data_IF_831468257712
#
_entry.id   IF_831468257712
#
_cell.length_a   1.000
_cell.length_b   1.000
_cell.length_c   1.000
_cell.angle_alpha   90.00
_cell.angle_beta   90.00
_cell.angle_gamma   90.00
#
_symmetry.space_group_name_H-M   'P 1'
#
loop_
_entity.id
_entity.type
_entity.pdbx_description
1 polymer ?
#
# COMPACT_ATOMS: atom_id res chain seq x y z
N UNK A 1 31.75 -13.63 -3.46
CA UNK A 1 30.34 -14.25 -2.11
C UNK A 1 31.65 -14.23 -0.49
N UNK A 2 31.63 -13.12 -0.18
CA UNK A 2 32.35 -13.29 0.93
C UNK A 2 31.17 -13.59 1.98
N UNK A 3 31.35 -14.50 3.23
CA UNK A 3 30.87 -14.47 4.07
C UNK A 3 31.50 -14.28 5.46
N UNK A 4 31.35 -13.53 6.23
CA UNK A 4 31.63 -13.30 7.64
C UNK A 4 31.30 -13.86 8.94
N UNK A 5 32.47 -14.34 10.02
CA UNK A 5 31.93 -15.14 11.09
C UNK A 5 30.41 -15.09 11.59
N UNK A 6 29.56 -14.25 11.45
CA UNK A 6 27.96 -14.70 12.07
C UNK A 6 27.44 -14.61 10.62
N UNK A 7 27.48 -15.15 9.92
CA UNK A 7 27.00 -15.55 8.39
C UNK A 7 25.87 -14.35 7.44
N UNK A 8 26.78 -12.79 7.77
CA UNK A 8 26.48 -11.68 6.55
C UNK A 8 27.45 -12.51 5.53
N UNK A 9 26.19 -12.65 4.24
CA UNK A 9 26.94 -12.48 2.91
C UNK A 9 26.64 -11.01 2.24
N UNK A 10 27.88 -10.39 1.61
CA UNK A 10 28.19 -9.45 0.91
C UNK A 10 28.54 -10.13 -0.76
N UNK A 11 27.75 -9.73 -1.77
CA UNK A 11 27.67 -9.69 -2.94
C UNK A 11 27.66 -8.40 -3.62
N UNK A 12 28.53 -8.73 -4.72
CA UNK A 12 28.67 -7.59 -5.62
C UNK A 12 28.63 -7.30 -6.87
N UNK A 13 28.88 -6.66 -8.11
CA UNK A 13 28.95 -6.56 -9.18
C UNK A 13 27.61 -6.88 -9.65
N UNK A 14 26.29 -6.42 -9.35
CA UNK A 14 25.22 -6.49 -10.02
C UNK A 14 24.69 -4.95 -10.53
N UNK A 15 24.24 -4.54 -11.59
CA UNK A 15 23.62 -3.49 -11.98
C UNK A 15 23.27 -2.75 -11.23
N UNK A 16 23.68 -1.59 -11.01
CA UNK A 16 23.01 -0.44 -9.79
C UNK A 16 21.55 -0.61 -10.02
N UNK A 17 20.86 -0.47 -11.32
CA UNK A 17 19.49 -0.03 -11.88
C UNK A 17 18.44 -1.48 -12.34
N UNK A 18 19.32 -2.72 -11.86
CA UNK A 18 18.33 -3.79 -12.14
C UNK A 18 18.20 -4.86 -10.48
N UNK A 19 16.76 -5.00 -10.55
CA UNK A 19 16.36 -5.64 -9.68
C UNK A 19 16.48 -6.85 -9.18
N UNK A 20 17.29 -7.50 -8.41
CA UNK A 20 18.18 -8.21 -7.68
C UNK A 20 16.79 -9.42 -7.47
N UNK A 21 16.87 -10.76 -7.32
CA UNK A 21 16.71 -11.81 -6.53
C UNK A 21 17.22 -12.42 -6.32
N UNK A 22 17.71 -13.18 -5.00
CA UNK A 22 18.43 -13.93 -4.52
C UNK A 22 17.95 -15.56 -4.16
N UNK A 23 18.88 -16.51 -4.26
CA UNK A 23 17.98 -17.92 -4.18
C UNK A 23 18.59 -18.60 -3.03
N UNK A 24 18.10 -18.33 -1.92
CA UNK A 24 18.65 -19.32 -0.34
C UNK A 24 18.66 -20.49 -0.60
N UNK A 25 19.90 -21.25 -0.86
CA UNK A 25 19.42 -22.95 -0.74
C UNK A 25 19.82 -23.22 0.42
N UNK A 26 18.67 -23.96 0.74
CA UNK A 26 19.04 -24.82 2.15
C UNK A 26 19.72 -26.36 1.93
N UNK A 27 20.43 -26.75 3.05
CA UNK A 27 21.10 -28.14 2.73
C UNK A 27 20.12 -29.25 3.41
N UNK A 28 18.74 -28.58 4.12
CA UNK A 28 17.38 -29.64 4.80
C UNK A 28 16.65 -28.70 4.42
N UNK A 29 15.97 -28.46 3.35
CA UNK A 29 14.61 -27.68 3.05
C UNK A 29 14.77 -26.76 1.69
N UNK A 30 13.63 -26.46 1.27
CA UNK A 30 12.89 -25.93 0.13
C UNK A 30 13.59 -24.27 0.19
N UNK A 31 14.26 -24.16 -1.08
CA UNK A 31 15.08 -23.04 -1.37
C UNK A 31 14.08 -21.73 -1.14
N UNK A 32 14.41 -20.59 -1.01
CA UNK A 32 13.92 -18.89 -0.52
C UNK A 32 14.27 -18.18 -1.14
N UNK A 33 13.38 -17.80 -2.14
CA UNK A 33 13.18 -16.26 -3.01
C UNK A 33 13.20 -15.40 -1.86
N UNK A 34 14.50 -14.31 -1.97
CA UNK A 34 14.65 -12.95 -0.66
C UNK A 34 15.02 -12.10 -2.34
N UNK A 35 14.36 -10.64 -2.17
CA UNK A 35 14.18 -9.59 -2.43
C UNK A 35 14.51 -8.62 -1.71
N UNK A 36 15.08 -7.45 -1.89
CA UNK A 36 14.57 -5.52 -1.15
C UNK A 36 13.26 -5.58 -1.60
N UNK A 37 12.67 -5.63 -0.43
CA UNK A 37 11.21 -4.83 -0.37
C UNK A 37 11.33 -3.28 -0.85
N UNK A 38 11.93 -3.07 -0.45
CA UNK A 38 11.46 -1.15 -1.06
C UNK A 38 12.04 -1.23 -2.61
N UNK A 39 11.54 -0.86 -3.66
CA UNK A 39 11.98 -0.53 -5.09
C UNK A 39 12.71 0.77 -5.09
N UNK A 40 13.48 0.77 -5.68
CA UNK A 40 14.07 2.71 -5.37
C UNK A 40 14.09 2.71 -6.68
N UNK A 41 13.07 3.63 -6.61
CA UNK A 41 12.63 4.15 -8.03
C UNK A 41 12.18 5.87 -7.69
N UNK A 42 13.74 6.56 -8.01
CA UNK A 42 13.92 8.10 -8.08
C UNK A 42 12.21 8.86 -8.34
N UNK A 43 12.12 9.44 -7.79
CA UNK A 43 10.81 10.16 -7.31
C UNK A 43 9.61 9.47 -7.21
N UNK A 44 9.34 8.23 -7.01
CA UNK A 44 8.20 7.57 -5.88
C UNK A 44 8.30 7.60 -4.54
N UNK A 45 7.01 7.73 -4.17
CA UNK A 45 7.20 8.10 -2.54
C UNK A 45 6.21 6.08 -2.00
N UNK A 46 7.29 5.57 -1.24
CA UNK A 46 6.43 4.18 -0.62
C UNK A 46 6.10 3.69 -1.25
N UNK A 47 7.21 3.60 -2.67
CA UNK A 47 6.95 2.08 -3.36
C UNK A 47 7.45 0.55 -3.01
N UNK A 48 7.03 -0.21 -3.40
CA UNK A 48 7.69 -1.85 -2.38
C UNK A 48 6.32 -2.65 -3.06
N UNK A 49 7.51 -3.93 -2.95
CA UNK A 49 6.65 -5.51 -3.29
C UNK A 49 6.28 -5.86 -2.20
N UNK A 50 5.16 -6.17 -2.53
CA UNK A 50 4.51 -7.45 -1.38
C UNK A 50 4.71 -8.90 -1.35
N UNK A 51 5.92 -8.87 -2.13
CA UNK A 51 6.37 -10.71 -2.06
C UNK A 51 7.20 -11.24 -1.07
N UNK A 52 7.81 -12.52 -0.60
CA UNK A 52 8.12 -12.83 0.42
C UNK A 52 7.49 -13.09 1.70
N UNK A 53 6.14 -12.27 1.81
CA UNK A 53 5.06 -12.97 2.63
C UNK A 53 4.88 -14.36 2.67
N UNK A 54 4.86 -14.75 4.22
CA UNK A 54 4.24 -16.25 4.44
C UNK A 54 2.55 -16.09 4.56
N UNK A 55 2.25 -16.81 3.76
CA UNK A 55 0.87 -17.31 4.30
C UNK A 55 1.05 -18.80 5.01
N UNK A 56 -0.28 -18.68 5.62
CA UNK A 56 -1.01 -20.17 6.70
C UNK A 56 -0.75 -20.82 6.10
N UNK A 57 -0.52 -21.15 5.17
CA UNK A 57 0.02 -22.81 4.34
C UNK A 57 1.44 -22.97 3.91
N UNK A 58 1.83 -22.04 3.95
CA UNK A 58 3.21 -21.76 4.36
C UNK A 58 3.91 -21.76 2.67
N UNK A 59 2.54 -21.78 1.73
CA UNK A 59 3.36 -20.58 0.58
C UNK A 59 3.25 -19.21 0.92
N UNK A 60 4.23 -18.51 -0.43
CA UNK A 60 4.86 -17.23 0.24
C UNK A 60 4.02 -16.27 -1.17
N UNK A 61 4.11 -15.17 -1.13
CA UNK A 61 3.79 -13.89 -2.08
C UNK A 61 4.68 -14.06 -2.76
N UNK A 62 4.34 -14.26 -4.46
CA UNK A 62 5.33 -14.37 -5.53
C UNK A 62 5.59 -12.56 -5.68
N UNK A 63 7.32 -12.59 -5.70
CA UNK A 63 7.83 -11.69 -5.43
C UNK A 63 7.65 -11.16 -7.27
N UNK A 64 7.19 -9.39 -7.30
CA UNK A 64 7.65 -8.70 -8.64
C UNK A 64 5.93 -8.95 -8.76
N UNK A 65 5.02 -9.36 -8.58
CA UNK A 65 3.79 -9.28 -9.21
C UNK A 65 3.00 -8.35 -8.39
N UNK A 66 2.95 -8.19 -7.22
CA UNK A 66 2.15 -7.27 -6.57
C UNK A 66 3.04 -6.02 -5.78
N UNK A 67 2.59 -5.13 -5.99
CA UNK A 67 3.37 -3.61 -5.93
C UNK A 67 2.57 -2.80 -4.76
N UNK A 68 2.48 -1.87 -4.25
CA UNK A 68 2.26 -0.81 -3.91
C UNK A 68 2.93 0.32 -3.14
N UNK A 69 2.25 1.80 -3.88
CA UNK A 69 3.10 3.19 -3.57
C UNK A 69 2.10 4.04 -3.10
N UNK A 70 2.47 5.52 -3.28
CA UNK A 70 1.87 6.93 -3.36
C UNK A 70 2.02 6.67 -4.30
N UNK A 71 1.55 7.90 -4.98
CA UNK A 71 1.43 8.56 -6.25
C UNK A 71 2.94 8.52 -7.38
N UNK A 72 2.82 8.37 -8.48
CA UNK A 72 3.79 8.61 -9.68
C UNK A 72 4.26 10.05 -10.12
N UNK A 73 3.80 10.82 -9.81
CA UNK A 73 3.51 12.27 -10.83
C UNK A 73 4.72 12.50 -10.47
N UNK A 74 5.88 12.32 -9.70
CA UNK A 74 7.16 12.77 -9.50
C UNK A 74 8.25 11.89 -10.17
N UNK A 75 7.96 11.05 -10.31
CA UNK A 75 8.95 9.98 -11.45
C UNK A 75 9.86 10.70 -11.70
N UNK A 76 11.02 10.63 -11.75
CA UNK A 76 12.04 11.29 -12.73
C UNK A 76 12.02 10.61 -14.30
N UNK A 77 13.07 11.08 -15.59
CA UNK A 77 13.08 10.07 -16.08
C UNK A 77 13.78 8.97 -15.89
N UNK A 78 14.63 8.82 -15.35
CA UNK A 78 15.29 7.46 -14.54
C UNK A 78 14.27 6.75 -13.31
N UNK A 79 13.96 7.13 -13.10
CA UNK A 79 12.30 6.35 -12.47
C UNK A 79 11.57 6.02 -12.87
N UNK A 80 11.01 6.86 -14.43
CA UNK A 80 10.48 5.78 -15.42
C UNK A 80 11.31 4.73 -15.96
N UNK A 81 12.01 4.75 -16.42
CA UNK A 81 12.85 3.36 -17.03
C UNK A 81 13.12 3.06 -16.29
N UNK A 82 13.15 2.64 -14.97
CA UNK A 82 13.16 1.66 -13.57
C UNK A 82 11.68 1.17 -13.12
N UNK A 83 11.01 1.83 -13.56
CA UNK A 83 9.36 1.69 -13.30
C UNK A 83 9.08 0.94 -14.84
N UNK A 84 9.15 0.93 -15.84
CA UNK A 84 8.99 -0.65 -16.96
C UNK A 84 9.66 -1.52 -16.81
N UNK A 85 11.01 -1.26 -16.09
CA UNK A 85 11.53 -2.55 -16.03
C UNK A 85 10.58 -3.65 -15.11
N UNK A 86 9.91 -3.15 -14.56
CA UNK A 86 8.87 -3.97 -13.59
C UNK A 86 7.98 -4.69 -14.47
N UNK A 87 7.99 -4.77 -15.55
CA UNK A 87 6.64 -4.82 -16.18
C UNK A 87 5.34 -5.60 -15.33
N UNK A 88 5.23 -3.84 -14.60
CA UNK A 88 3.72 -3.13 -14.70
C UNK A 88 3.24 -3.24 -15.37
N UNK A 89 1.60 -4.64 -15.71
CA UNK A 89 0.73 -4.38 -16.69
C UNK A 89 -0.42 -3.07 -16.36
N UNK A 90 -0.76 -3.26 -14.85
CA UNK A 90 -1.94 -2.21 -14.46
C UNK A 90 -1.73 -1.67 -13.12
N UNK A 91 -2.21 -0.34 -13.22
CA UNK A 91 -1.62 0.14 -12.12
C UNK A 91 -3.47 0.77 -11.54
N UNK A 92 -3.87 -0.17 -10.29
CA UNK A 92 -4.91 0.68 -9.65
C UNK A 92 -4.85 1.87 -8.78
N UNK A 93 -5.58 2.89 -9.65
CA UNK A 93 -4.75 4.46 -8.35
C UNK A 93 -6.56 4.36 -7.94
N UNK A 94 -6.08 4.98 -6.89
CA UNK A 94 -7.41 4.94 -5.81
C UNK A 94 -7.74 6.76 -5.84
N UNK A 95 -6.96 7.42 -6.08
CA UNK A 95 -6.98 8.53 -5.99
C UNK A 95 -8.02 9.36 -7.06
N UNK A 96 -9.07 10.16 -6.48
CA UNK A 96 -10.35 10.90 -7.11
C UNK A 96 -9.05 11.46 -8.67
N UNK A 97 -10.30 11.71 -9.19
CA UNK A 97 -10.24 12.09 -10.93
C UNK A 97 -9.26 13.56 -10.32
N UNK A 98 -9.96 14.36 -9.49
CA UNK A 98 -9.30 15.60 -9.17
C UNK A 98 -8.12 15.71 -8.78
N UNK A 99 -7.64 14.43 -7.96
CA UNK A 99 -6.16 14.46 -7.55
C UNK A 99 -5.52 13.98 -9.07
N UNK A 100 -5.56 13.03 -9.56
CA UNK A 100 -5.37 12.91 -10.40
C UNK A 100 -4.47 13.47 -11.50
N UNK A 101 -5.71 14.66 -11.84
CA UNK A 101 -5.87 16.10 -12.76
C UNK A 101 -4.78 16.98 -11.99
N UNK A 102 -4.76 17.00 -10.74
CA UNK A 102 -3.68 17.51 -10.07
C UNK A 102 -2.21 17.37 -10.17
N UNK A 103 -1.87 16.23 -9.82
CA UNK A 103 -0.73 15.20 -9.82
C UNK A 103 -0.85 14.28 -11.37
N UNK A 104 -0.55 14.63 -12.20
CA UNK A 104 -1.08 13.96 -13.60
C UNK A 104 0.21 12.78 -13.30
N UNK A 105 0.51 11.31 -13.76
CA UNK A 105 1.00 10.36 -13.89
C UNK A 105 1.25 9.87 -15.10
N UNK A 106 2.85 10.26 -15.61
CA UNK A 106 3.17 9.38 -17.16
C UNK A 106 3.50 8.16 -16.57
N UNK A 107 2.81 7.09 -17.45
CA UNK A 107 2.71 5.81 -17.17
C UNK A 107 3.37 5.27 -18.38
N UNK A 108 4.56 4.11 -18.39
CA UNK A 108 4.85 3.57 -20.01
C UNK A 108 3.43 3.08 -20.85
N UNK A 109 4.27 3.31 -21.94
CA UNK A 109 3.37 2.51 -23.18
C UNK A 109 2.77 0.96 -22.70
N UNK A 110 1.42 0.65 -22.71
CA UNK A 110 1.00 -0.80 -22.48
C UNK A 110 0.45 -0.74 -21.41
N UNK A 111 0.99 -0.06 -20.16
CA UNK A 111 -0.02 0.26 -19.11
C UNK A 111 -1.20 0.53 -19.17
N UNK A 112 -1.80 -0.20 -18.16
CA UNK A 112 -3.27 -0.17 -18.07
C UNK A 112 -3.55 0.77 -16.89
N UNK A 113 -4.35 1.82 -16.78
CA UNK A 113 -4.65 2.40 -15.53
C UNK A 113 -6.27 2.48 -15.12
N UNK A 114 -5.96 1.76 -14.27
CA UNK A 114 -7.31 1.01 -13.68
C UNK A 114 -7.80 2.57 -12.52
N UNK A 115 -8.51 3.58 -12.90
CA UNK A 115 -9.29 4.61 -11.94
C UNK A 115 -10.18 4.56 -10.76
N UNK A 116 -9.72 3.83 -9.74
CA UNK A 116 -10.79 2.86 -8.44
C UNK A 116 -10.99 4.03 -7.77
N UNK A 117 -11.85 4.78 -7.72
CA UNK A 117 -11.40 6.56 -6.89
C UNK A 117 -12.63 5.70 -5.74
N UNK A 118 -11.68 6.11 -4.55
CA UNK A 118 -11.45 5.86 -3.68
C UNK A 118 -11.68 7.45 -2.48
N UNK A 119 -12.77 7.53 -2.20
CA UNK A 119 -12.64 9.06 -1.02
C UNK A 119 -12.05 9.29 0.01
N UNK A 120 -10.80 10.13 -0.12
CA UNK A 120 -9.86 9.74 1.24
C UNK A 120 -10.89 10.13 2.29
N UNK A 121 -11.65 9.54 2.95
CA UNK A 121 -12.97 10.08 4.27
C UNK A 121 -14.34 10.73 3.75
N UNK A 122 -15.03 11.04 4.60
CA UNK A 122 -16.05 11.26 4.29
C UNK A 122 -16.70 12.27 3.23
N UNK A 123 -17.86 12.21 2.39
CA UNK A 123 -17.85 12.35 1.03
C UNK A 123 -18.09 14.15 1.44
N UNK A 124 -17.06 14.82 2.17
CA UNK A 124 -16.71 16.05 2.41
C UNK A 124 -15.19 16.25 2.16
N UNK A 125 -15.49 17.43 1.26
CA UNK A 125 -14.03 18.00 0.50
C UNK A 125 -13.54 18.61 1.44
N UNK A 126 -14.23 19.57 2.11
CA UNK A 126 -14.01 20.43 3.16
C UNK A 126 -13.71 19.67 5.04
N UNK A 127 -13.33 18.36 4.96
CA UNK A 127 -13.58 17.52 6.20
C UNK A 127 -12.25 18.16 7.05
N UNK A 128 -11.07 17.67 6.53
CA UNK A 128 -9.95 18.15 7.06
C UNK A 128 -9.68 20.02 7.24
N UNK A 129 -10.49 20.41 6.63
CA UNK A 129 -10.15 21.84 6.36
C UNK A 129 -11.07 22.52 7.54
N UNK A 130 -12.07 21.75 8.41
CA UNK A 130 -12.86 21.52 9.31
C UNK A 130 -12.33 21.24 10.81
N UNK A 131 -11.53 19.83 10.62
CA UNK A 131 -11.04 19.40 11.05
C UNK A 131 -9.80 20.46 12.06
N UNK A 132 -9.06 20.48 11.25
CA UNK A 132 -7.77 21.09 11.41
C UNK A 132 -8.01 22.54 12.38
N UNK A 133 -9.33 23.55 11.57
CA UNK A 133 -9.51 24.96 12.27
C UNK A 133 -10.03 24.23 13.42
N UNK A 134 -10.52 23.09 13.75
CA UNK A 134 -11.24 23.00 14.95
C UNK A 134 -10.86 21.90 15.99
N UNK A 135 -9.82 21.77 15.51
CA UNK A 135 -8.65 20.54 16.63
C UNK A 135 -8.07 21.65 17.37
N UNK A 136 -8.53 20.97 18.68
CA UNK A 136 -7.64 21.37 19.81
C UNK A 136 -6.63 20.99 20.32
N UNK A 137 -6.09 19.75 19.43
CA UNK A 137 -4.80 19.03 19.36
C UNK A 137 -4.42 18.07 18.06
N UNK A 138 -3.27 16.74 18.83
CA UNK A 138 -3.20 16.03 17.78
C UNK A 138 -4.23 14.60 17.64
N UNK A 139 -4.86 14.87 18.81
CA UNK A 139 -5.67 13.97 18.97
C UNK A 139 -6.59 13.61 18.36
N UNK A 140 -7.37 14.78 18.39
CA UNK A 140 -8.74 14.95 17.53
C UNK A 140 -8.33 15.26 16.16
N UNK A 141 -7.17 14.94 15.11
CA UNK A 141 -7.15 14.77 13.78
C UNK A 141 -6.51 13.29 14.04
N UNK A 142 -5.85 12.69 15.16
CA UNK A 142 -5.91 11.25 14.81
C UNK A 142 -7.45 10.65 14.97
N UNK A 143 -8.40 10.81 15.49
CA UNK A 143 -9.03 10.27 15.51
C UNK A 143 -10.27 10.30 14.12
N UNK A 144 -10.29 12.00 13.53
CA UNK A 144 -10.30 12.03 12.20
C UNK A 144 -9.97 11.11 11.28
N UNK A 145 -8.84 10.90 11.52
CA UNK A 145 -7.95 9.66 10.57
C UNK A 145 -8.68 8.40 10.80
N UNK A 146 -8.92 7.78 12.12
CA UNK A 146 -10.02 6.92 12.24
C UNK A 146 -11.55 6.50 11.65
N UNK A 147 -11.93 7.94 11.86
CA UNK A 147 -13.40 8.26 11.03
C UNK A 147 -13.18 7.81 9.95
N UNK A 148 -12.39 8.70 8.59
CA UNK A 148 -11.73 8.26 7.55
C UNK A 148 -11.56 6.88 7.21
N UNK A 149 -10.58 6.52 8.32
CA UNK A 149 -10.31 4.70 7.70
C UNK A 149 -11.68 3.87 7.73
N UNK A 150 -12.55 4.11 9.00
CA UNK A 150 -13.77 3.49 9.10
C UNK A 150 -14.47 3.90 8.04
N UNK A 151 -14.81 5.01 6.92
CA UNK A 151 -15.60 5.29 5.99
C UNK A 151 -14.81 4.70 4.81
N UNK A 152 -14.23 4.38 4.59
CA UNK A 152 -13.20 3.58 3.58
C UNK A 152 -13.77 2.32 3.56
N UNK A 153 -13.69 1.62 4.73
CA UNK A 153 -14.32 0.00 4.78
C UNK A 153 -15.90 -0.28 4.45
N UNK A 154 -16.52 0.97 5.22
CA UNK A 154 -18.13 1.09 5.53
C UNK A 154 -18.17 1.37 4.27
N UNK A 155 -18.26 2.32 3.68
CA UNK A 155 -18.80 2.95 2.38
C UNK A 155 -17.66 2.85 0.87
N UNK A 156 -16.74 2.42 0.80
CA UNK A 156 -16.16 1.78 -0.33
C UNK A 156 -15.88 0.68 -0.93
N UNK A 157 -17.03 -0.59 -0.30
CA UNK A 157 -17.05 -2.11 -0.91
C UNK A 157 -16.85 -2.04 -1.98
N UNK A 158 -17.85 -1.66 -3.06
CA UNK A 158 -17.49 -1.62 -4.70
C UNK A 158 -16.22 -1.24 -4.86
N UNK A 159 -15.81 -0.28 -4.42
CA UNK A 159 -14.36 0.01 -4.98
C UNK A 159 -13.20 -0.83 -4.75
N UNK A 160 -13.26 -1.15 -3.72
CA UNK A 160 -12.18 -2.31 -3.22
C UNK A 160 -12.80 -3.32 -4.11
N UNK A 161 -14.47 -3.94 -4.04
CA UNK A 161 -14.67 -5.28 -5.79
C UNK A 161 -13.52 -4.84 -6.87
N UNK A 162 -13.98 -3.91 -7.17
CA UNK A 162 -13.21 -3.51 -8.07
C UNK A 162 -11.83 -4.17 -8.58
N UNK A 163 -11.05 -3.70 -7.68
CA UNK A 163 -9.47 -4.16 -7.23
C UNK A 163 -9.43 -5.46 -6.92
N UNK A 164 -10.09 -6.41 -6.99
CA UNK A 164 -10.36 -8.07 -7.09
C UNK A 164 -11.11 -8.54 -8.30
N UNK A 165 -11.62 -7.80 -9.06
CA UNK A 165 -12.18 -8.04 -10.23
C UNK A 165 -10.86 -7.99 -11.33
N UNK A 166 -10.32 -7.05 -10.93
CA UNK A 166 -8.84 -6.82 -11.88
C UNK A 166 -7.84 -7.85 -11.43
N UNK A 167 -7.67 -8.27 -10.43
CA UNK A 167 -6.37 -8.96 -9.93
C UNK A 167 -7.39 -10.84 -10.00
N UNK A 168 -8.26 -10.68 -10.76
CA UNK A 168 -9.03 -11.95 -11.13
C UNK A 168 -8.67 -12.04 -12.45
N UNK A 169 -8.74 -11.05 -13.55
CA UNK A 169 -8.56 -10.79 -14.62
C UNK A 169 -7.81 -11.87 -15.57
N UNK A 170 -8.10 -12.59 -16.97
CA UNK A 170 -7.42 -13.71 -17.05
C UNK A 170 -6.07 -13.22 -17.24
N UNK A 171 -4.81 -13.81 -18.09
CA UNK A 171 -3.49 -13.62 -17.67
C UNK A 171 -2.43 -13.43 -16.42
N UNK A 172 -1.42 -13.30 -16.62
CA UNK A 172 -0.12 -13.08 -15.67
C UNK A 172 -0.01 -11.76 -15.98
N UNK A 173 -0.34 -10.74 -14.85
CA UNK A 173 0.13 -9.61 -14.71
C UNK A 173 1.08 -9.09 -13.47
N UNK A 174 1.80 -7.91 -13.69
CA UNK A 174 2.09 -7.18 -12.33
C UNK A 174 1.62 -6.09 -12.04
N UNK A 175 0.81 -6.15 -10.87
CA UNK A 175 -0.16 -5.37 -10.44
C UNK A 175 0.28 -3.80 -9.48
N UNK A 176 0.23 -3.08 -9.67
CA UNK A 176 0.78 -1.92 -8.99
C UNK A 176 -0.64 -0.81 -8.10
N UNK A 177 -0.72 -1.07 -6.70
CA UNK A 177 -1.83 -0.55 -5.78
C UNK A 177 -1.46 0.66 -5.65
N UNK A 178 -1.86 2.09 -5.62
CA UNK A 178 -1.59 3.51 -5.18
C UNK A 178 -2.76 4.07 -4.53
N UNK A 179 -2.03 5.54 -4.03
CA UNK A 179 -3.27 6.34 -3.72
C UNK A 179 -1.96 7.52 -4.41
N UNK A 180 -2.60 8.36 -3.23
CA UNK A 180 -1.47 9.87 -2.70
C UNK A 180 -0.33 9.51 -1.92
N UNK A 181 -0.51 8.71 -0.77
CA UNK A 181 0.60 8.49 -0.12
C UNK A 181 0.77 7.19 0.17
N UNK A 182 0.18 6.51 -0.63
CA UNK A 182 0.57 5.10 -0.47
C UNK A 182 0.04 4.10 1.06
N UNK A 183 -0.48 5.00 1.75
CA UNK A 183 -0.99 4.68 3.22
C UNK A 183 -2.20 3.73 3.36
N UNK A 184 -3.12 4.96 3.56
CA UNK A 184 -4.50 4.51 4.21
C UNK A 184 -5.06 3.72 3.19
N UNK A 185 -5.46 4.62 2.17
CA UNK A 185 -6.38 3.98 1.10
C UNK A 185 -5.69 2.65 0.17
N UNK A 186 -4.64 2.95 0.22
CA UNK A 186 -3.85 1.36 -0.02
C UNK A 186 -3.39 0.40 0.67
N UNK A 187 -3.02 0.96 1.79
CA UNK A 187 -2.83 -0.01 3.42
C UNK A 187 -3.96 -0.87 3.64
N UNK A 188 -5.48 -0.03 3.46
CA UNK A 188 -6.52 -1.40 3.69
C UNK A 188 -7.00 -2.35 2.43
N UNK A 189 -6.45 -1.22 1.47
CA UNK A 189 -7.06 -2.60 0.21
C UNK A 189 -5.61 -3.74 0.21
N UNK A 190 -4.44 -3.51 0.83
CA UNK A 190 -3.63 -4.26 0.95
C UNK A 190 -3.52 -5.54 1.62
N UNK A 191 -4.12 -4.84 3.04
CA UNK A 191 -4.68 -5.71 4.45
C UNK A 191 -5.40 -6.48 3.73
N UNK A 192 -6.89 -6.70 3.07
CA UNK A 192 -7.44 -7.35 2.28
C UNK A 192 -6.93 -7.81 1.76
N UNK A 193 -6.33 -7.84 0.49
CA UNK A 193 -5.49 -8.70 -0.77
C UNK A 193 -4.33 -9.71 0.33
N UNK A 194 -3.98 -9.34 1.16
CA UNK A 194 -2.88 -10.17 1.53
C UNK A 194 -3.98 -11.53 2.84
N UNK A 195 -4.99 -10.64 3.27
CA UNK A 195 -5.84 -11.79 3.91
C UNK A 195 -6.53 -12.96 2.98
N UNK A 196 -7.02 -12.19 2.05
CA UNK A 196 -7.47 -12.92 0.73
C UNK A 196 -6.49 -14.10 0.27
N UNK A 197 -5.18 -14.11 0.70
CA UNK A 197 -3.92 -14.81 0.53
C UNK A 197 -3.76 -15.69 1.20
N UNK A 198 -4.24 -15.16 2.56
CA UNK A 198 -3.71 -15.88 4.13
C UNK A 198 -2.72 -15.69 4.90
N UNK A 199 -2.04 -14.68 4.82
CA UNK A 199 -0.73 -14.36 4.98
C UNK A 199 -1.28 -13.46 6.56
N UNK A 200 -1.01 -13.87 7.72
CA UNK A 200 -1.11 -13.48 9.15
C UNK A 200 -1.28 -12.05 9.26
N UNK A 201 -2.49 -11.93 10.35
CA UNK A 201 -2.56 -10.13 10.69
C UNK A 201 -1.66 -9.53 10.90
N UNK A 202 -0.97 -10.26 11.85
CA UNK A 202 0.41 -9.88 12.48
C UNK A 202 2.00 -9.01 11.16
N UNK A 203 1.55 -9.60 10.46
CA UNK A 203 2.38 -9.80 8.82
C UNK A 203 1.87 -8.55 7.68
N UNK A 204 0.48 -8.73 8.24
CA UNK A 204 -0.22 -7.37 6.99
C UNK A 204 -0.05 -6.27 8.13
N UNK A 205 0.38 -6.41 9.54
CA UNK A 205 -0.06 -5.02 10.53
C UNK A 205 1.65 -4.39 9.87
N UNK A 206 2.65 -5.55 10.17
CA UNK A 206 4.13 -4.40 9.74
C UNK A 206 4.19 -4.21 8.12
N UNK A 207 3.59 -4.89 7.40
CA UNK A 207 3.39 -4.64 6.05
C UNK A 207 3.00 -2.97 6.32
N UNK A 208 1.54 -2.55 6.79
CA UNK A 208 0.97 -1.42 7.04
C UNK A 208 2.10 -0.64 7.42
N UNK A 209 2.73 -0.43 8.67
CA UNK A 209 3.96 0.22 9.10
C UNK A 209 4.92 0.55 8.57
N UNK A 210 5.45 -0.59 7.64
CA UNK A 210 6.55 0.15 6.81
C UNK A 210 6.06 1.51 6.31
N UNK A 211 4.94 1.65 6.28
CA UNK A 211 4.65 3.41 5.09
C UNK A 211 5.58 4.14 6.30
N UNK A 212 6.06 4.36 7.53
CA UNK A 212 6.45 4.82 8.48
C UNK A 212 7.74 5.27 8.09
N UNK A 213 8.01 4.25 7.76
CA UNK A 213 9.86 3.91 7.28
C UNK A 213 9.72 4.56 5.83
N UNK A 214 9.10 4.67 4.75
CA UNK A 214 8.70 4.39 3.37
C UNK A 214 8.52 5.92 2.83
N UNK A 215 7.47 6.16 3.81
CA UNK A 215 7.21 7.54 3.34
C UNK A 215 7.71 8.65 3.89
N UNK A 216 8.09 10.01 2.93
CA UNK A 216 8.55 11.33 3.62
C UNK A 216 8.08 11.65 4.89
N UNK A 217 6.88 11.40 5.85
CA UNK A 217 6.14 11.82 6.77
C UNK A 217 6.49 13.57 6.89
N UNK A 218 8.08 13.96 7.10
CA UNK A 218 8.00 15.65 7.35
C UNK A 218 8.60 16.44 6.06
N UNK A 219 9.12 15.71 5.44
CA UNK A 219 9.12 16.76 3.84
C UNK A 219 7.80 17.11 3.55
N UNK A 220 6.07 16.38 4.09
CA UNK A 220 5.36 16.39 3.26
C UNK A 220 4.44 17.17 4.25
N UNK A 221 5.06 18.10 5.24
CA UNK A 221 4.57 18.91 6.30
C UNK A 221 4.39 20.23 5.56
N UNK A 222 5.03 21.36 4.83
CA UNK A 222 4.61 22.34 4.06
C UNK A 222 3.40 22.04 3.22
N UNK A 223 3.18 21.10 2.56
CA UNK A 223 2.38 20.86 1.34
C UNK A 223 0.97 20.43 2.33
N UNK A 224 0.95 20.14 3.37
CA UNK A 224 -0.58 19.71 4.44
C UNK A 224 -0.66 20.88 5.00
N UNK A 225 -0.02 21.57 5.65
CA UNK A 225 -0.51 23.27 6.51
C UNK A 225 -1.33 23.89 5.04
N UNK A 226 -0.29 24.01 3.94
CA UNK A 226 -0.37 24.60 2.57
C UNK A 226 -2.30 24.43 2.08
N UNK A 227 -2.45 23.08 1.97
CA UNK A 227 -3.89 22.00 1.30
C UNK A 227 -4.61 22.71 2.30
N UNK A 228 -4.67 22.29 3.88
CA UNK A 228 -5.54 22.63 4.27
C UNK A 228 -5.57 24.35 5.45
N UNK A 229 -4.78 24.99 4.85
CA UNK A 229 -5.06 26.45 5.52
C UNK A 229 -4.70 26.58 7.11
N UNK A 230 -4.19 25.44 7.35
CA UNK A 230 -3.36 25.32 8.98
C UNK A 230 -2.97 26.93 9.32
N UNK A 231 -3.79 27.30 10.07
CA UNK A 231 -2.91 28.82 11.33
C UNK A 231 -1.99 28.31 12.28
N UNK A 232 -2.13 27.19 12.49
CA UNK A 232 -0.50 26.85 13.29
C UNK A 232 0.76 27.37 12.65
N UNK A 233 2.01 27.57 13.77
CA UNK A 233 2.76 27.74 13.25
C UNK A 233 4.13 27.12 14.12
N UNK A 234 5.63 26.37 13.59
CA UNK A 234 6.27 25.83 13.78
C UNK A 234 5.99 24.34 14.20
N UNK A 235 6.09 24.50 15.78
CA UNK A 235 6.47 23.07 16.40
C UNK A 235 4.98 22.84 16.72
N UNK A 236 4.25 23.78 16.88
CA UNK A 236 2.42 23.53 17.06
C UNK A 236 1.53 22.73 15.83
N UNK A 237 2.21 23.54 14.87
CA UNK A 237 1.69 23.45 13.00
C UNK A 237 2.23 21.73 12.98
N UNK A 238 3.43 21.39 13.19
CA UNK A 238 4.11 20.34 13.21
C UNK A 238 3.16 19.09 13.73
N UNK A 239 3.00 19.03 15.20
CA UNK A 239 2.85 18.57 16.07
C UNK A 239 0.79 17.95 15.61
N UNK A 240 0.23 19.17 15.46
CA UNK A 240 -1.03 18.96 14.66
C UNK A 240 -1.18 17.86 13.58
N UNK A 241 -0.41 18.64 12.66
CA UNK A 241 -0.80 17.80 11.43
C UNK A 241 0.36 16.40 11.05
N UNK A 242 0.99 15.94 12.32
CA UNK A 242 1.46 14.88 12.13
C UNK A 242 0.64 13.77 12.29
N UNK A 243 -0.57 13.14 12.78
CA UNK A 243 -1.48 12.54 12.74
C UNK A 243 -1.89 12.03 11.47
N UNK A 244 -1.88 13.12 10.71
CA UNK A 244 -2.35 12.64 9.23
C UNK A 244 -1.36 12.26 8.41
N UNK A 245 -0.10 12.75 9.18
CA UNK A 245 1.20 12.44 8.30
C UNK A 245 1.67 10.89 8.11
N UNK A 246 1.93 10.59 9.58
CA UNK A 246 2.36 9.31 10.32
C UNK A 246 1.66 8.70 9.96
N UNK A 247 1.70 7.22 10.15
CA UNK A 247 1.43 5.49 10.15
C UNK A 247 1.21 5.22 11.34
N UNK A 248 -0.24 5.16 12.18
CA UNK A 248 -0.65 4.41 13.45
C UNK A 248 -0.80 3.31 13.31
N UNK A 249 -0.23 2.02 13.86
CA UNK A 249 -0.90 0.85 13.67
C UNK A 249 -2.33 0.53 14.07
N UNK A 250 -3.10 1.55 15.59
CA UNK A 250 -4.53 2.24 15.33
C UNK A 250 -5.19 2.17 14.29
N UNK A 251 -4.78 2.83 13.24
CA UNK A 251 -5.27 3.17 11.80
C UNK A 251 -5.89 1.93 11.48
N UNK A 252 -5.20 0.89 11.24
CA UNK A 252 -5.17 -0.41 10.52
C UNK A 252 -6.15 -1.17 11.22
N UNK A 253 -6.01 -0.96 12.76
CA UNK A 253 -6.85 -1.60 14.16
C UNK A 253 -8.40 -1.77 13.89
N UNK A 254 -8.63 0.07 14.00
CA UNK A 254 -10.09 0.57 13.28
C UNK A 254 -10.72 -0.47 12.34
N UNK A 255 -9.82 -0.22 11.07
CA UNK A 255 -10.57 -0.99 10.14
C UNK A 255 -11.30 -2.92 10.93
N UNK A 256 -9.67 -3.46 11.11
CA UNK A 256 -10.39 -5.01 11.23
C UNK A 256 -11.08 -5.03 12.49
N UNK A 257 -11.84 -4.08 13.48
CA UNK A 257 -12.07 -3.87 14.33
C UNK A 257 -14.08 -3.79 13.42
N UNK A 258 -14.09 -3.18 12.87
CA UNK A 258 -14.90 -3.05 11.75
C UNK A 258 -15.63 -4.08 11.38
N UNK A 259 -14.37 -4.60 10.69
CA UNK A 259 -14.49 -6.04 9.90
C UNK A 259 -15.21 -7.11 10.67
N UNK A 260 -14.11 -7.51 11.82
CA UNK A 260 -14.48 -8.03 12.86
C UNK A 260 -16.08 -8.25 13.66
N UNK A 261 -16.83 -7.18 13.60
CA UNK A 261 -18.15 -6.53 14.63
C UNK A 261 -19.32 -6.53 13.38
N UNK A 262 -18.82 -6.58 12.57
CA UNK A 262 -19.68 -6.54 11.32
C UNK A 262 -19.80 -8.05 10.73
N UNK A 263 -18.78 -8.63 10.85
CA UNK A 263 -19.03 -10.23 9.81
C UNK A 263 -18.09 -11.47 10.72
N UNK A 264 -17.67 -10.90 11.75
CA UNK A 264 -17.09 -12.14 12.58
C UNK A 264 -15.51 -11.73 12.49
N UNK A 265 -15.53 -12.07 10.75
CA UNK A 265 -13.64 -12.57 10.87
C UNK A 265 -13.38 -11.54 9.24
N UNK A 266 -13.06 -11.74 8.62
CA UNK A 266 -12.25 -11.37 7.68
C UNK A 266 -12.68 -11.88 6.23
N UNK A 267 -13.04 -13.33 6.50
CA UNK A 267 -12.90 -14.22 5.16
C UNK A 267 -14.54 -13.89 4.88
N UNK A 268 -15.23 -13.87 5.83
CA UNK A 268 -16.49 -13.48 5.64
C UNK A 268 -16.84 -11.88 5.12
N UNK A 269 -16.10 -11.36 5.66
CA UNK A 269 -16.13 -9.82 5.33
C UNK A 269 -15.67 -9.52 3.71
N UNK A 270 -14.81 -10.44 3.32
CA UNK A 270 -14.31 -10.29 1.44
C UNK A 270 -15.50 -11.37 0.87
N UNK A 271 -16.12 -12.57 1.76
CA UNK A 271 -17.12 -12.85 0.81
C UNK A 271 -18.71 -12.17 0.36
N UNK A 272 -18.74 -11.47 1.67
CA UNK A 272 -19.71 -10.59 2.03
C UNK A 272 -19.88 -8.78 0.78
N UNK A 273 -18.93 -8.80 1.19
CA UNK A 273 -18.36 -7.05 0.03
C UNK A 273 -17.71 -6.96 -1.11
N UNK A 274 -17.36 -8.34 -0.95
CA UNK A 274 -16.43 -8.58 -2.71
C UNK A 274 -16.36 -9.53 -3.63
N UNK A 275 -17.39 -10.50 -3.30
CA UNK A 275 -17.70 -11.61 -3.55
C UNK A 275 -16.77 -12.52 -3.51
N UNK A 276 -15.86 -12.57 -2.99
CA UNK A 276 -14.54 -13.32 -2.98
C UNK A 276 -14.81 -14.53 -2.01
N UNK A 277 -15.49 -15.46 -2.61
CA UNK A 277 -15.65 -16.86 -2.06
C UNK A 277 -14.56 -17.81 -2.31
N UNK A 278 -14.47 -19.24 -1.57
CA UNK A 278 -13.44 -19.92 -1.50
C UNK A 278 -13.01 -20.39 -2.91
N UNK A 279 -13.31 -20.06 -4.01
CA UNK A 279 -12.82 -20.03 -5.49
C UNK A 279 -12.41 -19.13 -5.94
N UNK A 280 -12.94 -17.80 -5.75
CA UNK A 280 -11.75 -16.53 -6.31
C UNK A 280 -10.70 -16.53 -5.15
N UNK A 281 -10.92 -16.74 -3.89
CA UNK A 281 -9.65 -16.73 -3.09
C UNK A 281 -8.36 -18.04 -3.43
N UNK A 282 -8.89 -19.49 -3.75
CA UNK A 282 -8.19 -19.42 -4.34
C UNK A 282 -7.47 -19.61 -5.70
N UNK A 283 -8.04 -18.90 -6.70
CA UNK A 283 -7.50 -18.46 -7.66
C UNK A 283 -6.75 -17.88 -7.56
N UNK A 284 -6.36 -16.04 -6.46
CA UNK A 284 -6.19 -15.62 -5.76
C UNK A 284 -4.65 -15.82 -5.36
N UNK A 285 -4.94 -17.08 -4.65
CA UNK A 285 -3.73 -18.15 -4.06
C UNK A 285 -2.48 -18.43 -4.97
N UNK A 286 -3.47 -19.17 -6.23
CA UNK A 286 -2.91 -19.89 -7.35
C UNK A 286 -1.91 -18.77 -7.66
N UNK A 287 -2.73 -17.56 -8.54
CA UNK A 287 -1.69 -16.33 -9.28
C UNK A 287 -0.52 -16.08 -8.23
N UNK A 288 -0.55 -15.66 -7.24
CA UNK A 288 0.05 -14.87 -6.33
C UNK A 288 0.92 -15.69 -5.52
N UNK A 289 0.72 -16.86 -4.93
CA UNK A 289 1.51 -17.46 -4.00
C UNK A 289 2.13 -18.28 -4.70
N UNK A 290 3.02 -18.81 -4.33
CA UNK A 290 4.53 -20.00 -4.67
C UNK A 290 4.74 -20.64 -3.67
#
# INVERSE_FOLDING_TARGET
MVTDAVGHCTLGGFAPDARQYFRLSRTNGEDLVVAERNVPLAGAVNFRDLGGYAAIDGRRVRWGRLFRSGHLSTLTPAGQAAFARLGIATVCDFRLASERARENMTLPAGVTLEGIEIPPGVRDPEYFHRVFRDASGPDDVAEAVHEVVLSMVNESADRYRRLFEVLLEPGERNILINCSAGKERTGIATALLLSALGVPRETIYYDFMLSAVYFPALAEIPRVLEKYAVSAVGDAAQRLVMPLLETRASYLQVAFDSIDRECGDTDAFLRKHYDLGTAECTELRRRYLV
#
